data_IF_113025251675
#
_entry.id   IF_113025251675
#
_cell.length_a   1.000
_cell.length_b   1.000
_cell.length_c   1.000
_cell.angle_alpha   90.00
_cell.angle_beta   90.00
_cell.angle_gamma   90.00
#
_symmetry.space_group_name_H-M   'P 1'
#
loop_
_entity.id
_entity.type
_entity.pdbx_description
1 polymer ?
#
# COMPACT_ATOMS: atom_id res chain seq x y z
N UNK A 1 -9.17 16.21 9.60
CA UNK A 1 -8.20 15.69 8.36
C UNK A 1 -8.35 14.25 8.51
N UNK A 2 -9.19 13.26 7.50
CA UNK A 2 -9.49 11.92 7.33
C UNK A 2 -7.90 11.64 6.74
N UNK A 3 -7.44 10.34 7.82
CA UNK A 3 -6.25 9.68 7.25
C UNK A 3 -6.74 8.44 6.04
N UNK A 4 -6.74 9.03 5.08
CA UNK A 4 -6.64 8.11 3.75
C UNK A 4 -5.38 7.22 3.31
N UNK A 5 -5.45 5.62 3.55
CA UNK A 5 -4.51 4.77 3.67
C UNK A 5 -4.09 4.76 2.05
N UNK A 6 -5.17 4.72 1.33
CA UNK A 6 -5.28 4.21 -0.01
C UNK A 6 -4.16 5.68 -0.81
N UNK A 7 -4.30 6.74 -0.59
CA UNK A 7 -3.35 7.62 -0.61
C UNK A 7 -1.88 8.08 -0.37
N UNK A 8 -1.92 7.40 1.02
CA UNK A 8 -0.05 7.34 1.59
C UNK A 8 0.27 6.07 1.01
N UNK A 9 -0.47 5.40 0.65
CA UNK A 9 0.29 3.45 -0.03
C UNK A 9 0.83 4.53 -1.62
N UNK A 10 0.25 5.08 -2.33
CA UNK A 10 0.24 5.68 -3.80
C UNK A 10 1.66 5.93 -3.32
N UNK A 11 1.83 7.73 -2.72
CA UNK A 11 2.61 8.43 -2.18
C UNK A 11 3.75 7.85 -1.75
N UNK A 12 3.76 6.53 -0.80
CA UNK A 12 4.96 5.54 -0.69
C UNK A 12 5.39 5.07 -2.06
N UNK A 13 4.47 4.42 -2.60
CA UNK A 13 4.83 3.31 -4.32
C UNK A 13 5.63 4.76 -4.79
N UNK A 14 5.20 5.69 -4.97
CA UNK A 14 5.66 6.98 -6.49
C UNK A 14 7.12 7.59 -5.23
N UNK A 15 7.27 7.53 -4.13
CA UNK A 15 8.21 7.72 -3.28
C UNK A 15 9.79 6.70 -3.29
N UNK A 16 9.17 5.69 -3.80
CA UNK A 16 10.34 4.56 -4.07
C UNK A 16 10.07 4.36 -5.80
N UNK A 17 9.85 5.34 -6.59
CA UNK A 17 9.81 4.93 -8.04
C UNK A 17 9.61 3.71 -8.30
N UNK A 18 7.94 3.19 -8.25
CA UNK A 18 7.61 2.02 -8.22
C UNK A 18 6.42 2.23 -8.99
N UNK A 19 6.10 1.46 -10.25
CA UNK A 19 5.07 1.55 -10.78
C UNK A 19 4.31 0.91 -10.13
N UNK A 20 2.60 0.54 -10.51
CA UNK A 20 1.69 -0.44 -9.64
C UNK A 20 2.19 -1.81 -10.02
N UNK A 21 2.39 -2.23 -11.08
CA UNK A 21 3.20 -3.58 -11.60
C UNK A 21 4.54 -4.08 -10.66
N UNK A 22 5.35 -3.06 -10.24
CA UNK A 22 6.20 -3.80 -9.73
C UNK A 22 6.01 -3.76 -8.20
N UNK A 23 5.60 -2.62 -7.63
CA UNK A 23 4.65 -3.22 -6.34
C UNK A 23 4.57 -4.50 -5.97
N UNK A 24 3.38 -4.58 -7.02
CA UNK A 24 2.36 -5.87 -6.67
C UNK A 24 3.42 -6.78 -7.06
N UNK A 25 4.09 -7.12 -8.05
CA UNK A 25 5.45 -8.07 -8.28
C UNK A 25 6.19 -8.59 -6.70
N UNK A 26 6.65 -7.56 -6.01
CA UNK A 26 7.05 -7.38 -4.36
C UNK A 26 6.69 -7.88 -4.20
N UNK A 27 5.21 -7.77 -3.72
CA UNK A 27 4.28 -8.04 -2.62
C UNK A 27 3.66 -9.45 -3.04
N UNK A 28 3.86 -9.82 -4.08
CA UNK A 28 3.06 -11.30 -4.83
C UNK A 28 1.83 -10.82 -4.77
N UNK A 29 1.00 -9.80 -5.65
CA UNK A 29 -0.11 -10.00 -6.04
C UNK A 29 -0.36 -9.28 -7.37
N UNK A 30 -1.70 -9.29 -8.01
CA UNK A 30 -1.93 -8.57 -9.08
C UNK A 30 -1.86 -7.51 -8.92
N UNK A 31 -1.32 -6.32 -10.02
CA UNK A 31 -1.65 -5.20 -10.43
C UNK A 31 -2.96 -4.72 -10.30
N UNK A 32 -3.80 -4.85 -10.52
CA UNK A 32 -5.38 -4.70 -10.45
C UNK A 32 -5.76 -4.78 -8.89
N UNK A 33 -5.19 -4.98 -8.10
CA UNK A 33 -5.00 -5.19 -6.55
C UNK A 33 -4.48 -4.10 -6.21
N UNK A 34 -3.07 -4.26 -6.36
CA UNK A 34 -2.42 -2.48 -6.10
C UNK A 34 -3.42 -1.21 -6.43
N UNK A 35 -3.83 -1.14 -7.69
CA UNK A 35 -4.87 -0.02 -8.72
C UNK A 35 -5.90 -0.09 -7.56
N UNK A 36 -6.40 -1.31 -7.49
CA UNK A 36 -7.46 -1.14 -6.15
C UNK A 36 -7.72 -0.89 -4.68
N UNK A 37 -6.48 -0.92 -4.08
CA UNK A 37 -6.49 -0.34 -3.08
C UNK A 37 -5.94 1.09 -2.97
N UNK A 38 -5.32 2.05 -4.25
CA UNK A 38 -5.09 2.99 -4.20
C UNK A 38 -6.02 4.13 -4.58
N UNK A 39 -7.18 3.25 -5.15
CA UNK A 39 -8.04 4.03 -5.78
C UNK A 39 -9.37 3.79 -5.10
N UNK A 40 -9.02 3.35 -4.24
CA UNK A 40 -10.93 3.14 -2.77
C UNK A 40 -10.45 4.21 -2.36
N UNK A 41 -11.50 4.83 -2.30
CA UNK A 41 -11.99 5.97 -1.73
C UNK A 41 -11.91 5.54 -0.25
N UNK A 42 -11.23 4.68 1.04
CA UNK A 42 -11.55 4.02 1.92
C UNK A 42 -10.79 3.54 2.41
N UNK A 43 -10.52 3.30 3.58
CA UNK A 43 -9.74 2.45 4.52
C UNK A 43 -9.83 1.18 4.68
N UNK A 44 -10.81 0.44 3.62
CA UNK A 44 -11.10 -1.11 3.68
C UNK A 44 -10.11 -2.12 3.53
N UNK A 45 -8.71 -1.36 4.05
CA UNK A 45 -7.91 -2.55 3.57
C UNK A 45 -7.52 -3.52 4.79
N UNK A 46 -7.30 -4.68 4.94
CA UNK A 46 -6.95 -5.57 6.50
C UNK A 46 -5.65 -4.88 6.85
N UNK A 47 -5.05 -4.56 7.91
CA UNK A 47 -4.18 -4.21 8.88
C UNK A 47 -3.25 -5.16 8.28
N UNK A 48 -3.40 -6.43 8.23
CA UNK A 48 -2.60 -7.82 7.90
C UNK A 48 -1.77 -7.27 5.82
N UNK A 49 -2.95 -6.84 5.58
CA UNK A 49 -2.72 -6.57 3.92
C UNK A 49 -1.81 -5.07 3.71
N UNK A 50 -1.81 -4.06 4.53
CA UNK A 50 -1.33 -3.28 4.83
C UNK A 50 0.69 -3.09 5.57
N UNK A 51 0.05 -3.78 6.12
CA UNK A 51 1.61 -4.96 7.17
C UNK A 51 2.70 -5.38 6.15
N UNK A 52 1.62 -6.75 4.72
CA UNK A 52 2.78 -6.75 3.71
C UNK A 52 2.68 -5.86 2.68
N UNK A 53 2.51 -4.82 2.05
CA UNK A 53 2.98 -4.44 1.27
C UNK A 53 3.60 -3.34 1.60
N UNK A 54 3.30 -2.51 3.12
CA UNK A 54 5.00 -2.03 3.78
C UNK A 54 6.13 -2.82 3.80
N UNK A 55 5.95 -4.15 4.32
CA UNK A 55 7.35 -4.62 4.78
C UNK A 55 7.94 -5.43 3.39
N UNK A 56 7.05 -5.98 2.50
CA UNK A 56 7.49 -6.72 1.20
C UNK A 56 7.72 -5.81 0.25
N UNK A 57 7.07 -4.54 0.40
CA UNK A 57 7.08 -3.54 -1.08
C UNK A 57 7.65 -2.30 -1.11
N UNK A 58 7.73 -1.89 0.14
CA UNK A 58 8.83 -0.58 1.03
C UNK A 58 10.04 -1.18 1.85
N UNK A 59 10.01 -2.09 2.36
CA UNK A 59 11.22 -2.59 3.24
C UNK A 59 10.82 -1.54 4.93
N UNK A 60 9.77 -1.21 5.05
CA UNK A 60 9.27 -0.45 6.31
C UNK A 60 8.84 -1.51 7.42
N UNK A 61 8.39 -0.78 8.72
CA UNK A 61 7.46 -1.40 9.56
C UNK A 61 6.02 -0.62 9.54
N UNK A 62 5.38 -1.20 10.07
CA UNK A 62 3.98 -0.64 10.72
C UNK A 62 4.26 -0.22 12.14
N UNK A 63 3.73 0.77 12.43
CA UNK A 63 3.82 1.29 14.10
C UNK A 63 2.32 1.63 14.12
N UNK A 64 1.80 0.99 15.29
CA UNK A 64 0.33 1.52 15.80
C UNK A 64 0.08 2.24 17.47
N UNK A 65 -0.37 3.42 17.56
CA UNK A 65 -0.12 4.16 18.70
C UNK A 65 -1.30 4.27 19.35
N UNK A 66 -1.86 3.94 19.93
CA UNK A 66 -3.40 4.05 20.54
C UNK A 66 -3.09 5.42 21.79
#
# INVERSE_FOLDING_TARGET
MEINIAKLLREAREKHNLTQEQLAQKVGKKRSYISRIESEEGNNIKIKTLAEIVEKGFGGNIKIEF
#
